data_IF_295886149517
#
_entry.id   IF_295886149517
#
_cell.length_a   1.000
_cell.length_b   1.000
_cell.length_c   1.000
_cell.angle_alpha   90.00
_cell.angle_beta   90.00
_cell.angle_gamma   90.00
#
_symmetry.space_group_name_H-M   'P 1'
#
loop_
_entity.id
_entity.type
_entity.pdbx_description
1 polymer ?
#
# COMPACT_ATOMS: atom_id res chain seq x y z
N UNK A 1 14.86 -1.06 -8.87
CA UNK A 1 13.45 -0.12 -8.65
C UNK A 1 13.57 1.24 -8.69
N UNK A 2 13.11 2.15 -9.55
CA UNK A 2 13.15 3.59 -9.34
C UNK A 2 14.57 3.92 -8.47
N UNK A 3 13.60 4.13 -7.12
CA UNK A 3 14.27 3.94 -6.02
C UNK A 3 15.95 3.98 -5.82
N UNK A 4 16.28 2.64 -6.00
CA UNK A 4 17.59 2.36 -6.23
C UNK A 4 18.12 3.17 -6.90
N UNK A 5 17.51 3.21 -8.57
CA UNK A 5 18.49 3.76 -9.65
C UNK A 5 18.89 5.14 -9.84
N UNK A 6 17.65 6.00 -9.07
CA UNK A 6 17.78 7.48 -9.15
C UNK A 6 17.90 8.59 -7.47
N UNK A 7 17.66 7.63 -6.56
CA UNK A 7 17.80 7.39 -5.08
C UNK A 7 17.22 9.00 -5.10
N UNK A 8 17.51 9.10 -4.19
CA UNK A 8 16.86 10.39 -2.91
C UNK A 8 16.80 11.91 -3.96
N UNK A 9 17.10 11.70 -5.14
CA UNK A 9 17.40 13.37 -6.45
C UNK A 9 15.95 12.93 -6.70
N UNK A 10 15.54 12.01 -7.28
CA UNK A 10 13.96 11.36 -7.50
C UNK A 10 12.88 12.25 -6.99
N UNK A 11 13.24 11.62 -5.38
CA UNK A 11 12.40 11.67 -4.17
C UNK A 11 11.78 12.83 -4.25
N UNK A 12 13.06 13.97 -3.86
CA UNK A 12 13.13 15.41 -3.72
C UNK A 12 12.08 15.93 -4.88
N UNK A 13 12.53 15.65 -5.91
CA UNK A 13 12.20 16.40 -7.42
C UNK A 13 10.69 16.34 -7.25
N UNK A 14 10.26 14.40 -6.67
CA UNK A 14 8.54 14.57 -6.94
C UNK A 14 7.83 14.88 -5.92
N UNK A 15 8.50 15.62 -4.78
CA UNK A 15 8.25 16.19 -3.78
C UNK A 15 7.81 17.80 -4.02
N UNK A 16 9.04 18.59 -4.60
CA UNK A 16 9.31 19.96 -4.69
C UNK A 16 8.22 20.24 -5.47
N UNK A 17 8.13 19.34 -7.20
CA UNK A 17 6.88 19.45 -8.60
C UNK A 17 5.63 19.34 -8.42
N UNK A 18 4.86 19.04 -6.90
CA UNK A 18 3.78 19.51 -6.76
C UNK A 18 3.42 19.55 -5.26
N UNK A 19 4.55 20.58 -4.57
CA UNK A 19 4.62 21.07 -3.23
C UNK A 19 4.38 19.94 -1.92
N UNK A 20 4.23 18.81 -2.58
CA UNK A 20 3.79 17.49 -1.74
C UNK A 20 4.13 17.78 -0.11
N UNK A 21 2.84 17.19 0.85
CA UNK A 21 3.33 17.12 2.06
C UNK A 21 3.68 15.79 2.77
N UNK A 22 3.93 14.47 1.67
CA UNK A 22 3.89 13.57 2.00
C UNK A 22 4.89 12.61 0.65
N UNK A 23 5.67 11.84 1.55
CA UNK A 23 6.39 11.18 -0.23
C UNK A 23 5.54 9.25 0.39
N UNK A 24 4.78 8.71 -0.78
CA UNK A 24 4.99 7.56 -0.55
C UNK A 24 5.35 6.74 -1.58
N UNK A 25 5.95 5.68 -0.80
CA UNK A 25 6.84 4.69 -1.31
C UNK A 25 6.08 3.28 -1.30
N UNK A 26 5.81 2.99 -3.00
CA UNK A 26 5.01 1.66 -3.18
C UNK A 26 5.83 0.81 -3.30
N UNK A 27 5.84 -0.17 -2.96
CA UNK A 27 6.36 -1.50 -2.67
C UNK A 27 4.95 -2.61 -3.19
N UNK A 28 5.76 -3.86 -4.16
CA UNK A 28 4.64 -4.24 -4.88
C UNK A 28 5.50 -5.63 -5.92
N UNK A 29 6.55 -6.41 -4.55
CA UNK A 29 7.30 -7.14 -4.75
C UNK A 29 6.63 -8.46 -5.71
N UNK A 30 5.49 -9.04 -4.89
CA UNK A 30 4.52 -9.99 -5.52
C UNK A 30 4.21 -9.64 -7.27
N UNK A 31 3.74 -8.08 -7.05
CA UNK A 31 3.22 -8.17 -8.87
C UNK A 31 4.20 -8.43 -9.40
N UNK A 32 5.47 -7.72 -9.50
CA UNK A 32 6.80 -7.65 -9.90
C UNK A 32 7.32 -9.00 -10.08
N UNK A 33 7.06 -9.69 -9.71
CA UNK A 33 7.63 -11.29 -9.74
C UNK A 33 6.42 -11.74 -10.71
N UNK A 34 5.55 -11.64 -10.52
CA UNK A 34 4.51 -12.09 -11.52
C UNK A 34 4.19 -11.73 -13.36
N UNK A 35 4.61 -10.25 -13.03
CA UNK A 35 4.52 -9.20 -14.40
C UNK A 35 5.35 -9.62 -14.84
N UNK A 36 5.25 -9.87 -16.16
CA UNK A 36 6.30 -9.88 -17.25
C UNK A 36 7.45 -8.78 -17.27
N UNK A 37 8.41 -9.19 -17.45
CA UNK A 37 9.76 -7.81 -17.04
C UNK A 37 9.45 -7.46 -16.31
N UNK A 38 9.03 -7.50 -14.94
CA UNK A 38 8.65 -7.29 -13.38
C UNK A 38 10.00 -7.03 -12.90
N UNK A 39 10.18 -5.52 -12.27
CA UNK A 39 11.26 -5.55 -11.57
C UNK A 39 11.99 -6.61 -10.48
N UNK A 40 12.97 -7.20 -10.47
CA UNK A 40 13.02 -8.49 -9.45
C UNK A 40 14.48 -8.05 -8.55
N UNK A 41 14.58 -6.90 -8.83
CA UNK A 41 16.17 -6.46 -8.19
C UNK A 41 15.26 -5.71 -6.79
N UNK A 42 15.25 -6.30 -5.51
CA UNK A 42 14.91 -5.68 -4.38
C UNK A 42 16.09 -5.22 -3.21
N UNK A 43 17.10 -6.15 -3.68
CA UNK A 43 18.79 -4.77 -3.02
C UNK A 43 19.04 -4.00 -2.65
N UNK A 44 19.36 -3.20 -1.72
CA UNK A 44 19.26 -2.06 -1.13
C UNK A 44 18.08 -1.51 -1.41
N UNK A 45 16.84 -1.79 -1.12
CA UNK A 45 15.70 -1.23 -0.97
C UNK A 45 15.39 -0.30 0.09
N UNK A 46 15.47 -1.05 1.31
CA UNK A 46 15.74 -0.61 2.57
C UNK A 46 16.54 0.55 2.69
N UNK A 47 17.46 0.45 2.43
CA UNK A 47 18.64 1.42 2.94
C UNK A 47 17.89 2.72 1.97
N UNK A 48 17.61 2.85 0.91
CA UNK A 48 17.13 3.63 -0.13
C UNK A 48 16.14 4.46 0.68
N UNK A 49 14.96 3.51 1.35
CA UNK A 49 13.99 4.10 2.07
C UNK A 49 14.58 4.80 3.55
N UNK A 50 15.48 4.22 3.97
CA UNK A 50 16.29 4.97 5.05
C UNK A 50 16.58 6.60 4.87
N UNK A 51 17.40 6.24 3.37
CA UNK A 51 18.47 7.42 3.15
C UNK A 51 16.85 8.77 2.73
N UNK A 52 15.70 8.26 2.42
CA UNK A 52 14.35 9.21 1.89
C UNK A 52 13.86 9.40 3.51
N UNK A 53 14.08 9.08 4.78
CA UNK A 53 13.47 9.13 5.70
C UNK A 53 14.17 9.96 6.60
N UNK A 54 15.83 10.03 6.33
CA UNK A 54 16.38 11.14 7.37
C UNK A 54 16.69 12.04 6.29
N UNK A 55 16.53 12.14 4.73
CA UNK A 55 17.00 13.30 4.06
C UNK A 55 15.64 14.35 3.51
N UNK A 56 14.36 13.68 3.29
CA UNK A 56 13.30 14.18 3.09
C UNK A 56 12.78 15.26 4.30
N UNK A 57 12.50 16.66 3.76
CA UNK A 57 11.37 17.04 4.87
C UNK A 57 9.76 16.94 5.17
N UNK A 58 9.67 16.20 4.29
CA UNK A 58 8.20 15.78 4.50
C UNK A 58 8.20 14.36 4.99
N UNK A 59 7.23 13.41 5.84
CA UNK A 59 7.13 12.13 6.10
C UNK A 59 6.71 11.77 4.45
N UNK A 60 7.59 10.54 4.79
CA UNK A 60 7.82 8.98 4.43
C UNK A 60 6.54 7.85 4.44
N UNK A 61 5.83 7.56 3.82
CA UNK A 61 4.90 6.51 3.89
C UNK A 61 5.20 5.62 3.41
N UNK A 62 5.24 3.80 3.37
CA UNK A 62 5.49 3.12 3.08
C UNK A 62 3.99 2.08 2.93
N UNK A 63 4.09 1.65 1.47
CA UNK A 63 2.97 1.08 1.19
C UNK A 63 3.00 -0.44 0.32
N UNK A 64 2.05 -1.04 0.41
CA UNK A 64 2.15 -2.37 0.03
C UNK A 64 0.65 -2.04 -1.50
N UNK A 65 0.40 -3.39 -2.01
CA UNK A 65 -0.03 -3.28 -2.94
C UNK A 65 -2.16 -4.44 -2.91
N UNK A 66 -1.93 -4.94 -1.85
CA UNK A 66 -2.98 -5.60 -1.45
C UNK A 66 -2.44 -7.26 -0.89
N UNK A 67 -1.04 -7.66 -0.70
CA UNK A 67 -0.60 -8.87 -0.12
C UNK A 67 -0.14 -8.77 1.22
N UNK A 68 0.01 -6.95 1.92
CA UNK A 68 0.32 -6.27 2.90
C UNK A 68 0.99 -6.97 3.47
N UNK A 69 1.81 -5.48 4.29
CA UNK A 69 3.14 -5.56 5.21
C UNK A 69 3.02 -6.38 6.35
N UNK A 70 3.57 -7.64 6.45
CA UNK A 70 4.11 -8.12 7.77
C UNK A 70 4.59 -7.54 9.02
N UNK A 71 4.80 -8.17 10.15
CA UNK A 71 5.27 -7.76 11.18
C UNK A 71 6.45 -7.18 11.40
N UNK A 72 7.82 -8.47 10.62
CA UNK A 72 8.68 -8.79 10.55
C UNK A 72 9.30 -7.58 9.08
N UNK A 73 8.47 -6.85 8.33
CA UNK A 73 8.53 -6.22 7.30
C UNK A 73 8.60 -4.39 8.58
N UNK A 74 7.27 -4.56 8.96
CA UNK A 74 7.29 -3.57 9.65
C UNK A 74 7.90 -3.19 10.65
N UNK A 75 8.77 -4.10 11.14
CA UNK A 75 9.83 -3.49 12.18
C UNK A 75 10.74 -3.44 11.26
N UNK A 76 11.39 -3.91 10.36
CA UNK A 76 12.48 -3.36 9.51
C UNK A 76 12.11 -1.91 9.19
N UNK A 77 11.12 -1.38 8.71
CA UNK A 77 10.77 -0.33 8.16
C UNK A 77 10.53 1.03 9.35
N UNK A 78 10.06 0.67 10.27
CA UNK A 78 10.79 1.31 11.57
C UNK A 78 11.78 1.50 11.92
N UNK A 79 12.65 0.75 11.92
CA UNK A 79 13.77 0.89 11.85
C UNK A 79 14.80 1.57 11.14
N UNK A 80 14.67 1.49 10.02
CA UNK A 80 14.82 2.75 8.59
C UNK A 80 14.08 3.91 8.80
N UNK A 81 13.54 4.58 9.75
CA UNK A 81 13.33 5.79 10.35
C UNK A 81 11.48 5.84 9.97
N UNK A 82 10.72 5.11 8.83
CA UNK A 82 9.10 4.97 8.37
C UNK A 82 8.55 5.38 9.59
N UNK A 83 7.60 5.95 9.80
CA UNK A 83 6.47 6.80 10.54
C UNK A 83 5.10 6.29 10.01
N UNK A 84 4.91 6.28 8.77
CA UNK A 84 3.28 6.09 8.36
C UNK A 84 3.99 4.40 7.37
N UNK A 85 3.03 3.64 7.73
CA UNK A 85 2.81 2.16 6.62
C UNK A 85 1.57 2.06 6.36
N UNK A 86 1.36 1.95 5.41
CA UNK A 86 -0.07 1.74 4.52
C UNK A 86 -0.27 0.17 4.39
N UNK A 87 -1.36 -0.26 4.99
CA UNK A 87 -0.84 -2.00 4.91
C UNK A 87 -0.95 -2.62 4.01
N UNK A 88 -2.86 -1.88 3.03
CA UNK A 88 -2.87 -2.55 1.89
C UNK A 88 -2.76 -4.37 1.75
N UNK A 89 -3.78 -4.86 2.99
CA UNK A 89 -3.77 -6.58 3.21
C UNK A 89 -4.61 -7.26 1.93
N UNK A 90 -4.66 -8.49 1.90
CA UNK A 90 -5.36 -8.97 1.58
C UNK A 90 -7.29 -8.78 1.75
N UNK A 91 -7.65 -8.82 0.58
CA UNK A 91 -9.08 -8.64 1.56
C UNK A 91 -9.65 -7.63 -0.03
N UNK A 92 -9.49 -6.81 -0.85
CA UNK A 92 -9.25 -6.19 -2.16
C UNK A 92 -9.07 -6.33 -2.88
N UNK A 93 -8.69 -5.84 -4.23
CA UNK A 93 -7.97 -6.29 -5.48
C UNK A 93 -6.68 -6.74 -5.07
N UNK A 94 -6.21 -8.34 -5.50
CA UNK A 94 -5.43 -9.42 -5.92
C UNK A 94 -4.79 -8.85 -7.54
N UNK A 95 -3.70 -7.94 -7.53
CA UNK A 95 -2.65 -7.50 -8.04
C UNK A 95 -1.84 -8.96 -8.90
N UNK A 96 -2.11 -10.09 -8.33
CA UNK A 96 -1.32 -10.80 -8.22
C UNK A 96 -2.17 -11.89 -9.66
N UNK A 97 -3.87 -11.85 -9.21
CA UNK A 97 -4.45 -12.55 -10.37
C UNK A 97 -5.12 -11.35 -11.69
N UNK A 98 -4.99 -10.29 -11.32
CA UNK A 98 -4.76 -9.37 -12.61
C UNK A 98 -3.53 -9.63 -13.40
N UNK A 99 -2.36 -9.59 -13.09
CA UNK A 99 -1.08 -9.77 -14.11
C UNK A 99 -1.06 -11.36 -14.14
N UNK A 100 -1.66 -11.94 -14.08
CA UNK A 100 -1.89 -13.61 -14.19
C UNK A 100 -3.03 -13.52 -15.34
N UNK A 101 -4.12 -12.81 -15.00
CA UNK A 101 -5.24 -12.61 -16.18
C UNK A 101 -4.80 -12.21 -17.24
N UNK A 102 -3.36 -11.02 -17.24
CA UNK A 102 -3.12 -10.36 -18.29
C UNK A 102 -1.73 -11.23 -19.26
N UNK A 103 -1.16 -12.33 -18.42
CA UNK A 103 -0.31 -13.47 -19.11
C UNK A 103 -0.42 -13.71 -19.97
N UNK A 104 -0.03 -14.43 -21.27
CA UNK A 104 -0.77 -15.37 -22.35
C UNK A 104 -0.07 -16.31 -22.52
N UNK A 105 1.15 -16.69 -21.35
CA UNK A 105 1.78 -17.49 -21.07
C UNK A 105 1.36 -18.77 -19.97
N UNK A 106 0.67 -19.77 -21.15
CA UNK A 106 0.14 -21.00 -20.09
C UNK A 106 0.97 -21.51 -19.02
N UNK A 107 2.16 -21.62 -19.14
CA UNK A 107 3.39 -22.26 -18.25
C UNK A 107 3.23 -21.20 -17.50
N UNK A 108 3.64 -20.07 -17.30
CA UNK A 108 3.77 -18.78 -15.95
C UNK A 108 2.28 -18.72 -15.49
N UNK A 109 1.13 -18.44 -16.42
CA UNK A 109 -0.13 -18.85 -15.45
C UNK A 109 -0.32 -19.66 -14.71
N UNK A 110 0.35 -20.71 -14.49
CA UNK A 110 0.51 -22.35 -13.78
C UNK A 110 1.34 -22.04 -13.02
N UNK A 111 2.68 -21.27 -12.96
CA UNK A 111 3.21 -20.90 -12.04
C UNK A 111 2.87 -19.94 -11.01
N UNK A 112 2.82 -19.15 -11.10
CA UNK A 112 1.82 -17.77 -10.57
C UNK A 112 0.72 -18.24 -9.95
N UNK A 113 0.11 -18.73 -10.09
CA UNK A 113 -1.47 -19.69 -9.72
C UNK A 113 -1.34 -19.71 -8.79
N UNK A 114 -0.52 -20.65 -7.94
CA UNK A 114 -0.30 -20.52 -6.33
C UNK A 114 -0.41 -19.30 -5.20
N UNK A 115 -0.15 -18.32 -5.92
CA UNK A 115 0.62 -17.43 -5.12
C UNK A 115 -0.38 -16.18 -5.29
N UNK A 116 -2.06 -16.51 -6.22
CA UNK A 116 -2.95 -15.37 -6.33
C UNK A 116 -3.80 -14.88 -4.91
N UNK A 117 -3.51 -15.72 -3.93
CA UNK A 117 -4.41 -15.52 -2.96
C UNK A 117 -3.12 -15.50 -1.77
N UNK A 118 -1.92 -14.61 -1.96
CA UNK A 118 -0.71 -14.74 -1.11
C UNK A 118 -1.04 -13.46 -0.75
N UNK A 119 -0.52 -13.35 0.96
CA UNK A 119 -0.53 -12.29 1.57
C UNK A 119 -1.50 -12.68 2.60
N UNK A 120 -1.43 -11.45 3.75
CA UNK A 120 -2.05 -11.32 4.97
C UNK A 120 -3.43 -10.62 4.84
N UNK A 121 -4.31 -11.02 6.04
CA UNK A 121 -5.74 -10.39 5.76
C UNK A 121 -4.97 -9.01 6.77
N UNK A 122 -6.08 -7.67 5.95
CA UNK A 122 -6.28 -6.25 6.96
C UNK A 122 -6.12 -6.09 8.03
N UNK A 123 -6.92 -7.11 9.02
CA UNK A 123 -7.67 -7.11 10.17
C UNK A 123 -6.28 -7.90 11.11
N UNK A 124 -5.54 -8.81 10.28
CA UNK A 124 -5.05 -9.56 10.75
C UNK A 124 -3.43 -8.97 11.20
N UNK A 125 -3.21 -8.28 10.17
CA UNK A 125 -1.89 -6.70 10.09
C UNK A 125 -2.08 -6.26 11.07
N UNK A 126 -3.22 -5.28 11.13
CA UNK A 126 -3.31 -4.26 12.27
C UNK A 126 -3.40 -4.74 13.34
N UNK A 127 -4.03 -5.87 14.08
CA UNK A 127 -3.69 -6.68 15.02
C UNK A 127 -2.38 -6.62 15.35
N UNK A 128 -1.74 -7.59 14.67
CA UNK A 128 -0.11 -7.60 14.56
C UNK A 128 0.86 -6.47 14.61
N UNK A 129 0.51 -5.91 14.36
CA UNK A 129 1.66 -4.68 13.52
C UNK A 129 1.35 -3.71 14.78
N UNK A 130 0.39 -3.63 15.04
CA UNK A 130 0.27 -2.61 16.98
C UNK A 130 0.77 -3.06 17.82
N UNK A 131 0.82 -4.62 18.24
CA UNK A 131 1.43 -5.33 19.15
C UNK A 131 3.24 -5.53 18.93
N UNK A 132 3.41 -5.30 17.95
CA UNK A 132 4.84 -5.30 17.59
C UNK A 132 5.52 -3.89 17.46
N UNK A 133 4.88 -3.39 16.96
CA UNK A 133 5.50 -1.81 16.70
C UNK A 133 4.19 -0.44 17.00
N UNK A 134 4.63 -0.26 18.44
CA UNK A 134 3.36 0.17 19.06
C UNK A 134 3.17 1.61 18.30
N UNK A 135 4.09 2.35 18.38
CA UNK A 135 4.38 3.63 18.23
C UNK A 135 3.69 3.81 16.24
N UNK A 136 4.46 2.92 15.50
CA UNK A 136 3.83 3.45 14.11
C UNK A 136 2.81 3.50 13.97
N UNK A 137 2.31 4.78 12.89
CA UNK A 137 1.26 5.32 12.40
C UNK A 137 0.61 4.05 11.23
N UNK A 138 -0.66 3.90 11.36
CA UNK A 138 -1.30 2.27 10.53
C UNK A 138 -1.92 3.07 9.41
N UNK A 139 -2.23 3.43 8.67
CA UNK A 139 -3.45 3.10 6.97
C UNK A 139 -4.10 2.06 6.64
N UNK A 140 -5.09 1.82 7.70
CA UNK A 140 -5.60 0.29 7.18
C UNK A 140 -6.35 0.51 5.51
N UNK A 141 -5.71 -0.15 4.86
CA UNK A 141 -6.49 -0.55 4.01
C UNK A 141 -6.31 -1.96 2.93
N UNK A 142 -7.12 -2.09 2.21
CA UNK A 142 -6.70 -3.31 1.48
C UNK A 142 -8.57 -3.66 1.73
N UNK A 143 -9.39 -3.84 0.82
CA UNK A 143 -10.78 -4.78 1.14
C UNK A 143 -11.93 -3.70 1.79
N UNK A 144 -11.45 -2.50 2.42
CA UNK A 144 -12.17 -1.25 2.65
C UNK A 144 -13.08 -0.92 2.14
N UNK A 145 -14.31 -1.00 2.07
CA UNK A 145 -15.41 -0.57 1.29
C UNK A 145 -16.68 0.44 2.02
N UNK A 146 -16.53 0.45 2.89
CA UNK A 146 -18.08 1.57 3.66
C UNK A 146 -17.14 1.84 4.76
N UNK A 147 -18.48 2.63 5.06
CA UNK A 147 -18.04 3.68 6.59
C UNK A 147 -17.69 2.18 7.85
N UNK A 148 -18.43 1.18 8.36
CA UNK A 148 -18.23 0.14 9.00
C UNK A 148 -16.54 -0.47 8.73
N UNK A 149 -16.22 -0.71 7.70
CA UNK A 149 -14.93 -1.04 7.35
C UNK A 149 -14.17 -0.02 7.77
N UNK A 150 -14.42 1.55 7.61
CA UNK A 150 -13.26 1.98 8.59
C UNK A 150 -13.35 2.32 9.84
N UNK A 151 -14.35 2.35 10.46
CA UNK A 151 -14.50 1.74 11.65
C UNK A 151 -13.69 0.86 12.37
N UNK A 152 -13.80 -0.30 11.48
CA UNK A 152 -12.72 -1.27 12.14
C UNK A 152 -11.63 -1.15 12.08
N UNK A 153 -11.46 -0.77 11.01
CA UNK A 153 -9.71 -0.32 10.86
C UNK A 153 -9.49 0.42 12.07
N UNK A 154 -10.04 1.78 12.21
CA UNK A 154 -9.61 3.21 13.54
C UNK A 154 -9.63 1.84 14.85
N UNK A 155 -10.60 1.00 15.18
CA UNK A 155 -11.07 0.21 16.05
C UNK A 155 -9.47 -0.74 17.02
N UNK A 156 -9.07 -1.27 15.58
CA UNK A 156 -7.58 -2.29 15.37
C UNK A 156 -6.48 -1.04 15.67
N UNK A 157 -7.00 0.26 15.58
CA UNK A 157 -5.70 1.20 16.14
C UNK A 157 -5.05 1.45 14.62
N UNK A 158 -5.14 1.62 13.15
CA UNK A 158 -5.31 2.48 12.60
C UNK A 158 -5.96 4.25 12.49
N UNK A 159 -4.63 4.83 11.93
CA UNK A 159 -5.01 6.01 12.85
C UNK A 159 -5.85 6.70 11.68
N UNK A 160 -5.68 6.21 9.91
CA UNK A 160 -6.41 6.35 8.82
C UNK A 160 -7.18 4.98 8.21
N UNK A 161 -8.05 5.27 7.75
CA UNK A 161 -8.35 4.01 6.57
C UNK A 161 -8.56 4.65 4.90
N UNK A 162 -7.80 4.12 3.77
CA UNK A 162 -7.67 4.29 2.84
C UNK A 162 -8.44 3.52 2.09
N UNK A 163 -9.30 3.49 1.02
CA UNK A 163 -10.38 2.95 0.01
C UNK A 163 -10.10 3.16 -1.48
N UNK A 164 -10.21 2.10 -2.46
CA UNK A 164 -9.81 2.57 -3.71
C UNK A 164 -11.10 2.31 -4.70
N UNK A 165 -11.43 0.66 -4.38
CA UNK A 165 -12.31 0.25 -5.17
C UNK A 165 -14.10 0.61 -5.43
N UNK A 166 -14.13 1.44 -4.20
CA UNK A 166 -15.28 1.93 -3.89
C UNK A 166 -15.72 3.10 -4.58
N UNK A 167 -14.89 3.97 -4.95
CA UNK A 167 -14.19 4.97 -5.77
C UNK A 167 -13.80 4.76 -7.26
N UNK A 168 -14.09 3.98 -8.11
CA UNK A 168 -13.84 3.44 -9.15
C UNK A 168 -14.93 3.86 -10.60
N UNK A 169 -15.80 3.03 -9.95
CA UNK A 169 -17.27 3.50 -10.46
C UNK A 169 -17.60 4.98 -10.27
N UNK A 170 -17.37 5.90 -9.18
CA UNK A 170 -18.05 7.33 -9.37
C UNK A 170 -16.41 7.87 -9.54
N UNK A 171 -15.68 7.47 -10.01
CA UNK A 171 -14.46 8.60 -10.67
C UNK A 171 -14.45 8.48 -11.84
N UNK A 172 -15.23 7.08 -12.66
CA UNK A 172 -15.83 7.26 -14.22
C UNK A 172 -16.89 7.98 -14.57
N UNK A 173 -17.62 8.15 -13.61
CA UNK A 173 -18.92 8.75 -13.88
C UNK A 173 -18.53 10.71 -13.59
N UNK A 174 -18.54 10.90 -12.45
CA UNK A 174 -17.72 12.25 -12.62
C UNK A 174 -17.38 12.96 -10.93
N UNK A 175 -17.12 13.90 -11.00
CA UNK A 175 -16.97 14.67 -9.72
C UNK A 175 -17.74 14.67 -8.56
N UNK A 176 -18.69 14.82 -8.99
CA UNK A 176 -20.35 14.95 -7.73
C UNK A 176 -20.66 13.24 -7.50
N UNK A 177 -20.14 12.65 -8.39
CA UNK A 177 -20.50 11.21 -7.80
C UNK A 177 -19.59 10.25 -7.00
N UNK A 178 -18.61 11.01 -6.85
CA UNK A 178 -17.52 10.77 -6.00
C UNK A 178 -17.48 11.91 -4.70
N UNK A 179 -17.87 12.83 -4.93
CA UNK A 179 -18.10 13.40 -3.61
C UNK A 179 -19.95 13.10 -3.09
N UNK A 180 -20.80 12.77 -3.48
CA UNK A 180 -21.51 12.06 -2.80
C UNK A 180 -21.14 10.48 -2.19
N UNK A 181 -20.16 9.81 -3.06
CA UNK A 181 -19.62 8.59 -2.02
C UNK A 181 -19.03 8.93 -1.00
N UNK A 182 -17.93 10.02 -1.20
CA UNK A 182 -17.38 10.46 0.35
C UNK A 182 -18.57 10.74 1.17
N UNK A 183 -19.56 11.45 1.26
CA UNK A 183 -20.75 11.87 1.51
C UNK A 183 -21.55 10.70 2.94
N UNK A 184 -21.61 9.36 1.83
CA UNK A 184 -22.36 8.13 2.30
C UNK A 184 -21.28 7.53 3.49
N UNK A 185 -19.84 7.58 2.69
CA UNK A 185 -19.12 7.40 3.92
C UNK A 185 -18.97 7.89 5.21
N UNK A 186 -19.11 9.30 5.06
CA UNK A 186 -19.09 10.01 6.23
C UNK A 186 -20.33 9.79 7.52
N UNK A 187 -21.67 9.73 6.74
CA UNK A 187 -22.59 9.07 7.22
C UNK A 187 -22.68 8.35 8.07
N UNK A 188 -22.20 6.74 7.14
CA UNK A 188 -21.47 5.90 7.83
C UNK A 188 -21.28 5.71 8.96
N UNK A 189 -20.49 6.44 9.45
CA UNK A 189 -19.37 6.74 10.30
C UNK A 189 -20.19 7.97 11.51
N UNK A 190 -21.27 8.48 11.53
CA UNK A 190 -21.82 8.65 12.43
C UNK A 190 -22.59 7.78 13.04
#
# INVERSE_FOLDING_TARGET
>A
TQLQQSGLDLAKRAVESVDANALIIHLNPLQELIQPNGDRDWNNVLNAIQTCTSELSVPVIVKEVGSGIGPSTAEKLVGAGVQWIELAGRGGTSWASIELARNNSIKEQQIAAPFVDWGMDTVDLLSQIRSTCADVNMIGSGGVRNGVDIAKCIRLGAQLSALAQPFLAPALESSDAVVETIEILQEQLR
#
